data_IF_007288191929
#
_entry.id   IF_007288191929
#
_cell.length_a   1.000
_cell.length_b   1.000
_cell.length_c   1.000
_cell.angle_alpha   90.00
_cell.angle_beta   90.00
_cell.angle_gamma   90.00
#
_symmetry.space_group_name_H-M   'P 1'
#
loop_
_entity.id
_entity.type
_entity.pdbx_description
1 polymer ?
#
# COMPACT_ATOMS: atom_id res chain seq x y z
N UNK A 1 9.44 3.09 -3.96
CA UNK A 1 9.04 3.97 -2.74
C UNK A 1 7.58 3.05 -2.96
N UNK A 2 6.54 2.92 -1.34
CA UNK A 2 5.94 3.08 -1.67
C UNK A 2 5.43 3.89 -0.42
N UNK A 3 4.25 5.04 -0.49
CA UNK A 3 3.57 5.50 0.67
C UNK A 3 2.34 5.74 0.28
N UNK A 4 1.28 4.94 0.89
CA UNK A 4 -0.21 4.59 1.06
C UNK A 4 -0.93 5.15 2.10
N UNK A 5 -2.13 5.80 1.45
CA UNK A 5 -3.46 6.02 2.31
C UNK A 5 -4.45 5.65 1.47
N UNK A 6 -5.52 4.80 2.16
CA UNK A 6 -6.71 4.86 1.82
C UNK A 6 -7.88 5.57 2.84
N UNK A 7 -8.71 6.32 2.33
CA UNK A 7 -9.64 7.43 3.09
C UNK A 7 -10.98 6.76 2.82
N UNK A 8 -12.20 6.56 3.50
CA UNK A 8 -13.15 6.70 2.93
C UNK A 8 -14.10 7.89 2.32
N UNK A 9 -14.79 7.30 1.28
CA UNK A 9 -14.84 8.53 0.19
C UNK A 9 -16.46 8.89 0.24
N UNK A 10 -16.50 9.99 1.45
CA UNK A 10 -17.82 11.10 2.17
C UNK A 10 -18.24 11.32 0.97
N UNK A 11 -19.47 10.96 0.03
CA UNK A 11 -20.64 11.60 0.04
C UNK A 11 -21.20 12.61 0.19
N UNK A 12 -20.66 13.85 0.66
CA UNK A 12 -21.08 15.06 1.27
C UNK A 12 -21.84 15.02 2.26
N UNK A 13 -21.04 15.37 3.33
CA UNK A 13 -21.80 16.17 4.44
C UNK A 13 -21.73 15.59 5.93
N UNK A 14 -20.52 15.69 6.47
CA UNK A 14 -20.77 15.60 7.81
C UNK A 14 -19.40 15.13 8.22
N UNK A 15 -18.63 16.47 8.87
CA UNK A 15 -17.45 16.64 9.67
C UNK A 15 -17.40 15.69 11.15
N UNK A 16 -16.98 14.49 10.53
CA UNK A 16 -16.37 13.35 11.58
C UNK A 16 -14.83 13.29 12.03
N UNK A 17 -14.81 14.05 12.88
CA UNK A 17 -13.45 14.43 13.26
C UNK A 17 -12.71 13.71 13.90
N UNK A 18 -11.63 12.69 13.47
CA UNK A 18 -10.97 11.66 13.36
C UNK A 18 -10.79 10.17 12.74
N UNK A 19 -9.63 10.72 12.13
CA UNK A 19 -9.17 9.74 10.50
C UNK A 19 -10.23 8.67 10.20
N UNK A 20 -10.49 9.25 8.88
CA UNK A 20 -11.04 8.46 7.34
C UNK A 20 -10.46 7.66 7.23
N UNK A 21 -8.81 7.05 7.65
CA UNK A 21 -7.83 6.56 7.00
C UNK A 21 -8.04 5.38 7.68
N UNK A 22 -8.04 4.08 7.17
CA UNK A 22 -8.14 3.05 7.51
C UNK A 22 -6.72 2.49 7.11
N UNK A 23 -6.15 3.16 6.66
CA UNK A 23 -4.28 2.47 6.71
C UNK A 23 -3.38 2.56 7.82
N UNK A 24 -3.09 1.71 8.49
CA UNK A 24 -1.83 1.99 9.84
C UNK A 24 -0.68 2.34 8.86
N UNK A 25 -0.06 3.27 9.78
CA UNK A 25 1.94 3.46 9.62
C UNK A 25 1.97 3.52 7.67
N UNK A 26 0.55 4.93 6.95
CA UNK A 26 0.80 4.81 5.84
C UNK A 26 2.10 5.38 5.42
N UNK A 27 3.07 6.33 6.11
CA UNK A 27 4.46 6.88 6.07
C UNK A 27 5.79 5.86 6.43
N UNK A 28 5.43 4.95 6.68
CA UNK A 28 6.86 4.33 7.43
C UNK A 28 7.41 4.83 8.60
N UNK A 29 6.48 6.02 9.68
CA UNK A 29 7.37 6.24 10.75
C UNK A 29 7.38 5.30 11.95
N UNK A 30 6.87 4.52 12.06
CA UNK A 30 6.55 3.52 12.53
C UNK A 30 7.31 2.04 12.16
N UNK A 31 8.71 2.08 11.22
CA UNK A 31 9.10 1.14 10.78
C UNK A 31 8.23 0.68 9.57
N UNK A 32 8.26 -0.99 9.65
CA UNK A 32 7.52 -1.48 9.08
C UNK A 32 6.08 -2.32 9.73
N UNK A 33 5.92 -1.68 10.58
CA UNK A 33 4.65 -1.62 11.34
C UNK A 33 3.12 -1.62 10.76
N UNK A 34 2.37 -3.23 10.64
CA UNK A 34 1.62 -3.38 10.13
C UNK A 34 1.71 -3.91 8.47
N UNK A 35 2.74 -4.25 8.13
CA UNK A 35 3.26 -3.83 6.90
C UNK A 35 3.54 -5.25 6.32
N UNK A 36 3.67 -6.36 5.33
CA UNK A 36 4.29 -7.32 4.97
C UNK A 36 4.68 -7.46 3.21
N UNK A 37 5.85 -8.14 2.87
CA UNK A 37 6.04 -8.36 2.03
C UNK A 37 5.06 -10.14 1.22
N UNK A 38 3.91 -9.58 0.35
CA UNK A 38 3.68 -11.26 -0.15
C UNK A 38 4.52 -11.59 -1.20
N UNK A 39 5.21 -12.69 -0.85
CA UNK A 39 6.10 -13.12 -1.78
C UNK A 39 7.40 -12.27 -2.26
N UNK A 40 7.98 -11.73 -1.51
CA UNK A 40 9.48 -10.75 -1.97
C UNK A 40 9.68 -9.83 -0.10
N UNK A 41 10.62 -9.63 -0.42
CA UNK A 41 11.40 -9.05 1.18
C UNK A 41 10.54 -7.24 1.02
N UNK A 42 10.20 -7.11 2.23
CA UNK A 42 10.05 -5.56 2.13
C UNK A 42 11.87 -5.09 3.43
N UNK A 43 11.74 -4.01 2.59
CA UNK A 43 12.83 -2.96 3.30
C UNK A 43 12.83 -1.51 3.75
N UNK A 44 12.88 -0.94 5.06
CA UNK A 44 13.16 0.34 5.17
C UNK A 44 14.19 1.27 4.31
N UNK A 45 13.94 2.33 4.48
CA UNK A 45 15.01 3.49 3.53
C UNK A 45 14.42 4.69 3.95
N UNK A 46 15.69 5.26 4.60
CA UNK A 46 15.62 6.93 4.85
C UNK A 46 16.25 7.01 3.34
N UNK A 47 17.02 6.81 2.67
CA UNK A 47 16.95 6.93 0.97
C UNK A 47 17.84 5.54 0.81
N UNK A 48 17.80 6.14 -0.79
CA UNK A 48 18.43 4.95 -1.82
C UNK A 48 19.11 5.82 -2.50
N UNK A 49 20.13 5.22 -2.98
CA UNK A 49 20.98 5.23 -4.84
C UNK A 49 21.58 6.65 -4.09
N UNK A 50 22.82 6.49 -3.53
CA UNK A 50 23.36 7.61 -2.77
C UNK A 50 22.44 9.19 -2.31
N UNK A 51 21.44 8.87 -1.84
CA UNK A 51 20.61 9.80 -1.27
C UNK A 51 19.66 10.32 -2.77
N UNK A 52 19.84 9.84 -3.59
CA UNK A 52 19.02 10.26 -4.97
C UNK A 52 17.72 9.93 -4.70
N UNK A 53 17.12 9.34 -3.85
CA UNK A 53 16.10 8.95 -3.56
C UNK A 53 15.22 8.74 -2.51
N UNK A 54 14.71 9.74 -2.07
CA UNK A 54 14.14 9.96 -0.64
C UNK A 54 12.49 9.52 -1.01
N UNK A 55 12.05 9.80 0.16
CA UNK A 55 10.62 9.49 0.82
C UNK A 55 10.06 11.24 0.37
N UNK A 56 8.78 11.18 -0.13
CA UNK A 56 8.29 12.02 -0.49
C UNK A 56 7.39 12.81 0.45
N UNK A 57 7.11 12.12 1.72
CA UNK A 57 6.43 12.47 2.92
C UNK A 57 7.32 11.95 4.29
N UNK A 58 7.59 12.13 5.18
CA UNK A 58 8.01 11.91 6.32
C UNK A 58 9.76 11.57 6.64
N UNK A 59 9.76 10.66 6.95
CA UNK A 59 11.37 10.05 7.21
C UNK A 59 11.84 8.47 6.41
N UNK A 60 10.91 8.06 6.02
CA UNK A 60 11.09 7.16 5.69
C UNK A 60 10.35 6.43 4.44
N UNK A 61 10.47 4.88 3.50
CA UNK A 61 9.95 4.77 2.86
C UNK A 61 10.23 3.32 2.67
N UNK A 62 9.22 2.28 2.38
CA UNK A 62 9.18 1.24 2.11
C UNK A 62 9.80 0.93 0.34
N UNK A 63 10.35 -0.22 0.22
CA UNK A 63 11.21 -1.07 -1.06
C UNK A 63 10.46 -2.83 -1.32
N UNK A 64 10.02 -3.22 -1.99
CA UNK A 64 9.75 -4.31 -2.28
C UNK A 64 10.90 -5.00 -2.96
N UNK A 65 12.05 -5.57 -2.43
CA UNK A 65 12.89 -6.50 -3.24
C UNK A 65 12.94 -8.06 -3.36
N UNK A 66 13.69 -8.76 -4.20
CA UNK A 66 13.56 -9.97 -4.36
C UNK A 66 12.13 -10.44 -4.96
N UNK A 67 11.47 -9.76 -5.62
CA UNK A 67 10.12 -9.95 -6.66
C UNK A 67 10.76 -10.70 -7.64
N UNK A 68 9.96 -12.07 -7.89
CA UNK A 68 9.66 -13.09 -9.06
C UNK A 68 8.58 -13.34 -9.64
N UNK A 69 7.71 -12.83 -9.68
CA UNK A 69 6.32 -12.61 -10.12
C UNK A 69 5.59 -11.55 -9.83
N UNK A 70 4.61 -11.20 -10.46
CA UNK A 70 4.17 -9.99 -10.93
C UNK A 70 3.42 -9.28 -9.49
N UNK A 71 2.89 -10.98 -9.01
CA UNK A 71 1.68 -10.50 -7.94
C UNK A 71 2.46 -10.15 -6.34
N UNK A 72 4.07 -10.45 -6.56
CA UNK A 72 4.77 -10.14 -5.16
C UNK A 72 4.38 -8.42 -5.25
N UNK A 73 4.36 -7.95 -3.53
CA UNK A 73 4.65 -6.83 -3.60
C UNK A 73 4.45 -6.57 -1.79
N UNK A 74 4.60 -5.39 -1.43
CA UNK A 74 3.90 -4.69 -0.09
C UNK A 74 2.38 -4.66 0.22
N UNK A 75 2.07 -5.66 1.51
CA UNK A 75 1.01 -5.50 1.42
C UNK A 75 0.46 -5.54 2.98
N UNK A 76 -0.87 -5.07 3.57
CA UNK A 76 -1.12 -5.05 4.76
C UNK A 76 -2.60 -5.66 4.76
N UNK A 77 -2.67 -6.09 6.04
CA UNK A 77 -4.17 -6.93 6.41
C UNK A 77 -4.96 -5.89 6.95
N UNK A 78 -6.29 -5.67 6.60
CA UNK A 78 -7.24 -4.63 6.71
C UNK A 78 -8.35 -5.12 7.42
N UNK A 79 -8.42 -6.25 7.58
CA UNK A 79 -9.72 -6.81 8.46
C UNK A 79 -9.64 -6.27 9.69
N UNK A 80 -11.48 -6.19 9.72
CA UNK A 80 -12.10 -5.44 10.46
C UNK A 80 -11.91 -4.02 10.56
N UNK A 81 -11.05 -3.38 9.60
CA UNK A 81 -11.53 -1.89 9.27
C UNK A 81 -12.01 -1.87 8.12
N UNK A 82 -12.26 -2.32 7.19
CA UNK A 82 -13.10 -2.42 6.28
C UNK A 82 -14.44 -2.46 6.50
N UNK A 83 -15.71 -1.62 6.16
CA UNK A 83 -17.00 -1.50 6.53
C UNK A 83 -17.85 -1.52 5.44
N UNK A 84 -18.76 -2.68 5.67
CA UNK A 84 -19.45 -2.90 4.28
C UNK A 84 -20.33 -1.75 4.03
N UNK A 85 -20.46 -1.29 2.46
CA UNK A 85 -21.55 -0.46 1.75
C UNK A 85 -20.57 0.93 2.03
N UNK A 86 -19.06 0.93 2.09
CA UNK A 86 -18.49 2.36 2.30
C UNK A 86 -17.97 1.98 1.18
N UNK A 87 -17.76 3.65 0.52
CA UNK A 87 -16.37 3.45 -0.61
C UNK A 87 -15.42 3.92 0.15
N UNK A 88 -14.14 3.24 -0.48
CA UNK A 88 -13.34 3.59 0.14
C UNK A 88 -12.23 4.19 -1.46
N UNK A 89 -10.97 5.07 -1.39
CA UNK A 89 -10.64 5.42 -2.12
C UNK A 89 -8.98 5.08 -1.73
N UNK A 90 -8.23 4.66 -2.40
CA UNK A 90 -6.87 3.89 -1.95
C UNK A 90 -5.95 4.93 -3.21
N UNK A 91 -4.90 5.92 -2.50
CA UNK A 91 -3.59 6.50 -3.06
C UNK A 91 -2.69 5.92 -2.73
N UNK A 92 -1.55 5.58 -3.54
CA UNK A 92 -0.11 5.85 -3.11
C UNK A 92 0.77 6.06 -4.42
N UNK A 93 1.64 6.76 -3.89
CA UNK A 93 2.92 7.04 -4.21
C UNK A 93 4.03 5.88 -4.56
N UNK A 94 4.31 5.53 -5.73
CA UNK A 94 4.80 4.05 -5.98
C UNK A 94 6.26 5.10 -7.04
N UNK A 95 7.07 4.28 -6.84
CA UNK A 95 8.69 4.76 -7.67
C UNK A 95 9.24 3.76 -7.89
N UNK A 96 9.38 2.75 -9.24
CA UNK A 96 9.94 2.35 -9.74
C UNK A 96 11.04 2.01 -9.46
N UNK A 97 12.09 1.27 -9.24
CA UNK A 97 13.67 1.81 -9.14
C UNK A 97 14.67 0.00 -9.66
N UNK A 98 15.33 -0.14 -10.53
CA UNK A 98 15.99 -0.99 -11.32
C UNK A 98 16.56 -0.81 -12.43
N UNK A 99 17.68 -1.57 -12.96
CA UNK A 99 17.70 -1.35 -14.36
C UNK A 99 17.23 -2.21 -15.35
N UNK A 100 17.11 -1.26 -16.46
CA UNK A 100 16.10 -1.71 -18.08
C UNK A 100 14.53 -1.71 -17.92
N UNK A 101 13.56 -0.59 -16.63
CA UNK A 101 12.62 -0.82 -16.78
C UNK A 101 11.82 -0.13 -17.86
N UNK A 102 11.48 -0.57 -19.15
CA UNK A 102 11.12 0.42 -19.85
C UNK A 102 9.30 0.12 -19.82
N UNK A 103 8.95 -0.96 -19.02
CA UNK A 103 7.42 -0.85 -18.73
C UNK A 103 7.31 -1.63 -17.77
N UNK A 104 6.72 -0.93 -16.68
CA UNK A 104 6.01 -2.20 -15.17
C UNK A 104 4.80 -1.01 -14.97
N UNK A 105 4.03 -2.64 -14.69
CA UNK A 105 2.39 -3.13 -14.49
C UNK A 105 2.58 -2.58 -12.89
N UNK A 106 1.97 -1.09 -12.38
CA UNK A 106 1.52 -1.30 -10.81
C UNK A 106 0.36 -1.83 -10.68
N UNK A 107 -0.12 -2.34 -9.69
CA UNK A 107 -1.82 -2.60 -9.64
C UNK A 107 -2.38 -2.34 -8.16
N UNK A 108 -3.06 -2.27 -7.96
CA UNK A 108 -3.71 -2.40 -6.24
C UNK A 108 -4.32 -3.16 -6.50
N UNK A 109 -4.15 -3.85 -5.65
CA UNK A 109 -5.42 -5.30 -5.32
C UNK A 109 -5.83 -5.37 -3.75
N UNK A 110 -7.32 -5.57 -3.58
CA UNK A 110 -7.70 -6.24 -2.66
C UNK A 110 -8.08 -7.95 -2.44
N UNK A 111 -7.15 -8.33 -1.28
CA UNK A 111 -7.58 -9.80 -1.19
C UNK A 111 -8.49 -9.66 0.00
N UNK A 112 -9.34 -10.92 -0.39
CA UNK A 112 -10.30 -11.36 0.15
C UNK A 112 -10.89 -12.37 0.78
N UNK A 113 -10.70 -13.24 1.92
CA UNK A 113 -10.94 -14.87 2.08
C UNK A 113 -11.74 -14.82 3.48
N UNK A 114 -12.90 -15.80 3.10
CA UNK A 114 -13.71 -15.80 4.21
C UNK A 114 -14.15 -17.50 4.54
N UNK A 115 -14.71 -18.21 5.64
CA UNK A 115 -14.81 -19.65 5.58
C UNK A 115 -15.93 -19.73 4.24
N UNK A 116 -16.92 -19.59 3.48
CA UNK A 116 -17.36 -19.81 2.42
C UNK A 116 -16.80 -19.37 1.40
N UNK A 117 -15.85 -18.44 0.98
CA UNK A 117 -15.27 -17.97 0.11
C UNK A 117 -13.63 -17.87 0.26
N UNK A 118 -13.46 -19.14 -1.48
CA UNK A 118 -11.86 -19.11 -1.65
C UNK A 118 -11.35 -17.88 -1.76
N UNK A 119 -10.30 -18.09 -1.79
CA UNK A 119 -9.37 -16.62 -1.98
C UNK A 119 -9.65 -16.16 -3.34
N UNK A 120 -9.83 -14.69 -2.82
CA UNK A 120 -10.37 -13.89 -4.17
C UNK A 120 -9.27 -12.94 -4.16
N UNK A 121 -9.23 -12.07 -5.12
CA UNK A 121 -8.07 -10.76 -5.83
C UNK A 121 -8.73 -10.10 -6.83
N UNK A 122 -9.26 -8.84 -5.64
CA UNK A 122 -10.03 -7.61 -6.60
C UNK A 122 -9.23 -7.01 -7.27
N UNK A 123 -8.94 -6.50 -8.35
CA UNK A 123 -8.11 -5.41 -8.60
C UNK A 123 -8.76 -4.18 -8.61
N UNK A 124 -8.47 -2.70 -8.05
CA UNK A 124 -8.87 -1.55 -7.68
C UNK A 124 -8.55 -0.99 -8.67
N UNK A 125 -9.95 -0.54 -9.12
CA UNK A 125 -9.59 0.70 -10.92
C UNK A 125 -8.82 2.21 -10.04
N UNK A 126 -7.82 1.84 -10.64
CA UNK A 126 -7.02 2.89 -11.07
C UNK A 126 -7.28 4.36 -11.91
#
# INVERSE_FOLDING_TARGET
IVSSVCTKSTRKGHLANGSNNIILNPTFEDELSNWSGKGCNILLHESMEDGKILPLYGKFFASATNRTRSWNGIEQEITGRVRPKLAYEVTAIVRIYGGNVADANIQATLWVQSQDINEQYIKIAM
#
